data_IF_844219595973
#
_entry.id   IF_844219595973
#
_cell.length_a   1.000
_cell.length_b   1.000
_cell.length_c   1.000
_cell.angle_alpha   90.00
_cell.angle_beta   90.00
_cell.angle_gamma   90.00
#
_symmetry.space_group_name_H-M   'P 1'
#
loop_
_entity.id
_entity.type
_entity.pdbx_description
1 polymer ?
#
# COMPACT_ATOMS: atom_id res chain seq x y z
N UNK A 1 -21.25 5.81 32.71
CA UNK A 1 -21.88 5.59 31.03
C UNK A 1 -21.65 5.81 29.98
N UNK A 2 -21.27 7.80 30.50
CA UNK A 2 -21.18 8.41 28.93
C UNK A 2 -19.44 7.73 28.55
N UNK A 3 -18.69 8.16 29.71
CA UNK A 3 -17.36 7.32 28.96
C UNK A 3 -17.02 5.49 28.69
N UNK A 4 -17.64 4.85 28.77
CA UNK A 4 -17.74 3.48 27.83
C UNK A 4 -18.56 3.28 26.84
N UNK A 5 -19.54 4.05 26.80
CA UNK A 5 -19.82 4.53 24.91
C UNK A 5 -19.13 5.45 24.00
N UNK A 6 -18.52 6.06 24.70
CA UNK A 6 -17.49 6.91 23.87
C UNK A 6 -16.11 6.14 23.43
N UNK A 7 -16.02 5.32 24.07
CA UNK A 7 -14.97 4.31 24.02
C UNK A 7 -15.53 3.24 23.11
N UNK A 8 -16.81 2.91 23.12
CA UNK A 8 -17.24 1.90 21.78
C UNK A 8 -17.44 2.30 20.49
N UNK A 9 -17.95 3.60 20.79
CA UNK A 9 -17.84 4.17 19.04
C UNK A 9 -16.19 4.63 18.36
N UNK A 10 -15.36 4.91 19.46
CA UNK A 10 -13.72 4.93 18.86
C UNK A 10 -13.39 4.08 18.34
N UNK A 11 -13.70 2.65 19.21
CA UNK A 11 -13.48 1.17 18.39
C UNK A 11 -14.04 0.81 17.39
N UNK A 12 -15.59 1.18 17.16
CA UNK A 12 -15.90 0.60 16.20
C UNK A 12 -15.33 1.82 14.79
N UNK A 13 -15.30 2.57 14.63
CA UNK A 13 -14.76 3.56 14.34
C UNK A 13 -13.07 3.14 13.55
N UNK A 14 -12.36 2.93 14.65
CA UNK A 14 -11.18 2.07 14.01
C UNK A 14 -11.10 0.59 13.06
N UNK A 15 -12.15 -0.24 14.12
CA UNK A 15 -12.24 -1.29 13.52
C UNK A 15 -12.67 -1.20 11.59
N UNK A 16 -13.75 0.04 11.61
CA UNK A 16 -14.54 0.00 10.12
C UNK A 16 -13.31 0.71 9.42
N UNK A 17 -12.52 1.78 10.00
CA UNK A 17 -11.49 2.57 9.08
C UNK A 17 -10.22 1.17 8.48
N UNK A 18 -10.07 0.27 9.51
CA UNK A 18 -9.10 -1.07 9.30
C UNK A 18 -9.08 -1.64 8.36
N UNK A 19 -10.58 -2.26 8.24
CA UNK A 19 -10.86 -3.11 7.46
C UNK A 19 -11.48 -2.50 5.83
N UNK A 20 -11.67 -1.48 5.72
CA UNK A 20 -12.07 -0.60 4.64
C UNK A 20 -10.75 -0.33 4.10
N UNK A 21 -9.65 0.15 4.96
CA UNK A 21 -8.10 0.05 4.22
C UNK A 21 -7.85 -0.90 3.70
N UNK A 22 -7.96 -2.06 4.76
CA UNK A 22 -7.26 -3.74 4.28
C UNK A 22 -7.71 -4.36 3.04
N UNK A 23 -9.24 -4.33 2.66
CA UNK A 23 -10.26 -3.91 2.00
C UNK A 23 -9.49 -3.42 0.54
N UNK A 24 -9.51 -2.23 0.54
CA UNK A 24 -8.89 -1.31 -0.47
C UNK A 24 -7.35 -2.01 -1.05
N UNK A 25 -6.70 -1.68 -0.08
CA UNK A 25 -5.00 -2.21 -0.07
C UNK A 25 -5.16 -3.76 -0.68
N UNK A 26 -6.30 -4.50 -0.60
CA UNK A 26 -6.22 -6.27 -1.09
C UNK A 26 -6.30 -5.78 -2.84
N UNK A 27 -7.74 -6.02 -2.52
CA UNK A 27 -8.42 -5.36 -3.94
C UNK A 27 -7.18 -4.85 -5.15
N UNK A 28 -7.02 -3.43 -4.40
CA UNK A 28 -5.86 -2.56 -5.36
C UNK A 28 -4.73 -3.38 -5.74
N UNK A 29 -4.03 -3.62 -4.64
CA UNK A 29 -2.66 -4.63 -5.25
C UNK A 29 -2.91 -5.30 -6.27
N UNK A 30 -3.80 -6.41 -5.60
CA UNK A 30 -3.99 -7.66 -6.59
C UNK A 30 -4.27 -7.04 -8.22
N UNK A 31 -5.69 -6.34 -8.07
CA UNK A 31 -5.87 -5.49 -9.68
C UNK A 31 -4.67 -5.19 -10.62
N UNK A 32 -3.51 -4.43 -9.47
CA UNK A 32 -2.47 -3.40 -10.12
C UNK A 32 -1.42 -4.58 -10.16
N UNK A 33 -0.78 -5.91 -9.68
CA UNK A 33 -0.01 -6.48 -9.89
C UNK A 33 -0.60 -7.58 -11.49
N UNK A 34 -2.00 -7.66 -11.36
CA UNK A 34 -2.10 -8.33 -12.10
C UNK A 34 -1.97 -7.46 -13.72
N UNK A 35 -2.64 -6.23 -13.45
CA UNK A 35 -2.91 -5.43 -15.06
C UNK A 35 -1.27 -4.80 -15.16
N UNK A 36 -0.18 -4.92 -14.43
CA UNK A 36 1.04 -4.09 -14.65
C UNK A 36 1.88 -5.69 -14.97
N UNK A 37 1.64 -6.62 -15.02
CA UNK A 37 2.33 -7.73 -15.19
C UNK A 37 2.84 -7.77 -16.41
N UNK A 38 2.82 -7.43 -17.22
CA UNK A 38 3.20 -7.29 -18.59
C UNK A 38 4.50 -6.58 -18.52
N UNK A 39 4.73 -5.27 -17.99
CA UNK A 39 5.95 -4.61 -17.89
C UNK A 39 6.90 -5.31 -16.86
N UNK A 40 6.99 -6.36 -17.30
CA UNK A 40 7.89 -7.02 -16.43
C UNK A 40 8.62 -8.72 -17.01
N UNK A 41 10.02 -8.99 -17.05
CA UNK A 41 10.26 -9.86 -18.28
C UNK A 41 9.27 -11.53 -17.48
N UNK A 42 9.06 -11.93 -16.72
CA UNK A 42 7.79 -13.22 -16.39
C UNK A 42 7.04 -13.28 -16.95
N UNK A 43 6.48 -11.79 -17.86
CA UNK A 43 5.28 -12.26 -18.58
C UNK A 43 5.43 -12.82 -19.81
N UNK A 44 6.66 -12.87 -20.11
CA UNK A 44 7.10 -13.37 -21.45
C UNK A 44 7.63 -14.68 -21.75
N UNK A 45 8.59 -14.44 -20.33
CA UNK A 45 9.23 -15.80 -20.29
C UNK A 45 8.99 -16.62 -19.80
N UNK A 46 8.31 -16.91 -18.53
CA UNK A 46 7.40 -17.37 -17.70
C UNK A 46 6.37 -18.08 -17.68
N UNK A 47 6.12 -19.47 -17.44
CA UNK A 47 4.66 -19.74 -16.98
C UNK A 47 3.69 -19.55 -16.62
N UNK A 48 2.56 -19.75 -16.43
CA UNK A 48 1.31 -19.13 -16.13
C UNK A 48 1.41 -19.40 -15.05
N UNK A 49 1.79 -20.67 -14.14
CA UNK A 49 1.99 -20.70 -12.91
C UNK A 49 3.00 -19.92 -11.99
N UNK A 50 4.00 -19.74 -12.66
CA UNK A 50 4.93 -18.70 -12.73
C UNK A 50 4.29 -17.37 -12.33
N UNK A 51 3.99 -16.76 -13.66
CA UNK A 51 3.26 -15.09 -13.17
C UNK A 51 1.83 -15.17 -11.93
N UNK A 52 1.25 -16.40 -12.10
CA UNK A 52 -0.13 -16.42 -10.39
C UNK A 52 0.33 -16.62 -9.91
N UNK A 53 1.90 -16.93 -9.67
CA UNK A 53 2.36 -16.76 -8.11
C UNK A 53 3.24 -15.89 -7.86
N UNK A 54 3.91 -14.67 -8.90
CA UNK A 54 4.27 -13.77 -8.53
C UNK A 54 3.15 -12.76 -8.08
N UNK A 55 2.19 -12.45 -9.06
CA UNK A 55 0.95 -12.03 -8.95
C UNK A 55 0.54 -11.73 -7.16
N UNK A 56 0.74 -13.17 -6.87
CA UNK A 56 0.14 -13.64 -5.19
C UNK A 56 0.64 -13.21 -4.50
N UNK A 57 2.06 -13.83 -4.38
CA UNK A 57 3.40 -13.02 -3.85
C UNK A 57 3.46 -11.60 -3.59
N UNK A 58 3.77 -11.02 -4.80
CA UNK A 58 3.61 -9.70 -4.89
C UNK A 58 2.54 -8.74 -4.02
N UNK A 59 1.72 -9.48 -4.35
CA UNK A 59 0.09 -8.77 -3.64
C UNK A 59 0.16 -9.00 -2.37
N UNK A 60 0.27 -10.23 -2.12
CA UNK A 60 0.53 -10.92 -0.56
C UNK A 60 1.82 -9.79 0.72
N UNK A 61 2.87 -9.64 0.10
CA UNK A 61 3.75 -8.52 0.67
C UNK A 61 3.51 -6.75 0.11
N UNK A 62 3.10 -7.00 -0.70
CA UNK A 62 2.39 -5.19 -0.78
C UNK A 62 1.37 -5.05 0.45
N UNK A 63 0.10 -6.11 0.73
CA UNK A 63 -0.82 -6.08 1.85
C UNK A 63 0.43 -5.69 3.00
N UNK A 64 1.24 -6.96 3.26
CA UNK A 64 2.37 -6.88 4.72
C UNK A 64 2.90 -5.53 4.46
N UNK A 65 3.62 -4.73 3.78
CA UNK A 65 4.19 -3.72 3.68
C UNK A 65 3.13 -2.60 3.97
N UNK A 66 1.69 -2.62 3.41
CA UNK A 66 1.02 -1.60 4.19
C UNK A 66 0.10 -1.54 4.98
N UNK A 67 0.52 -2.64 5.42
CA UNK A 67 0.17 -2.77 6.92
C UNK A 67 0.87 -2.32 8.05
N UNK A 68 2.34 -2.77 7.84
CA UNK A 68 3.82 -2.27 8.29
C UNK A 68 3.85 -1.29 9.05
N UNK A 69 3.36 -0.31 7.13
CA UNK A 69 3.74 1.49 7.27
C UNK A 69 2.33 1.95 7.54
N UNK A 70 1.70 1.13 7.63
CA UNK A 70 0.45 2.16 8.34
C UNK A 70 0.41 2.02 10.28
N UNK A 71 0.96 0.95 10.42
CA UNK A 71 1.18 0.63 11.86
C UNK A 71 2.48 1.62 12.34
N UNK A 72 3.43 1.63 11.65
CA UNK A 72 4.77 2.45 11.64
C UNK A 72 4.27 4.02 12.04
N UNK A 73 3.68 4.41 10.70
CA UNK A 73 2.80 5.77 10.62
C UNK A 73 1.83 6.24 12.16
N UNK A 74 1.14 5.26 12.62
CA UNK A 74 0.25 5.38 13.76
C UNK A 74 1.03 5.71 14.99
N UNK A 75 2.24 4.46 15.32
CA UNK A 75 3.20 4.80 16.33
C UNK A 75 3.60 6.26 16.37
N UNK A 76 4.56 6.43 15.14
CA UNK A 76 5.20 7.69 15.22
C UNK A 76 4.43 9.00 14.80
N UNK A 77 3.25 9.50 14.83
CA UNK A 77 2.50 10.51 14.34
C UNK A 77 0.93 10.31 15.02
N UNK A 78 0.81 9.05 15.29
CA UNK A 78 -0.95 8.89 15.28
C UNK A 78 -1.47 9.34 16.93
N UNK A 79 -2.70 9.61 17.41
CA UNK A 79 -3.26 9.88 18.55
C UNK A 79 -4.26 9.40 19.04
N UNK A 80 -4.50 9.49 20.16
CA UNK A 80 -5.67 8.54 21.03
C UNK A 80 -6.98 9.09 20.21
N UNK A 81 -7.25 9.66 19.57
CA UNK A 81 -8.88 10.59 18.56
C UNK A 81 -8.67 10.06 17.03
N UNK A 82 -7.30 9.07 16.78
CA UNK A 82 -7.65 8.37 15.36
C UNK A 82 -8.84 7.50 15.59
N UNK A 83 -9.38 7.48 14.36
CA UNK A 83 -9.39 8.41 12.66
C UNK A 83 -9.71 9.53 12.68
N UNK A 84 -10.53 10.28 13.74
CA UNK A 84 -11.38 11.48 13.73
C UNK A 84 -10.22 12.60 13.69
N UNK A 85 -9.08 12.45 14.43
CA UNK A 85 -8.06 13.14 14.18
C UNK A 85 -6.38 12.90 13.68
N UNK A 86 -5.96 13.65 13.21
CA UNK A 86 -4.37 13.48 12.72
C UNK A 86 -4.89 12.29 11.39
N UNK A 87 -5.67 12.37 10.81
CA UNK A 87 -5.81 11.23 9.73
C UNK A 87 -4.62 11.62 8.45
N UNK A 88 -4.80 13.11 8.17
CA UNK A 88 -3.67 13.56 7.50
C UNK A 88 -2.54 12.93 7.58
N UNK A 89 -1.87 13.64 8.86
CA UNK A 89 -0.33 12.91 9.57
C UNK A 89 -0.21 11.47 9.38
N UNK A 90 -1.16 10.46 9.42
CA UNK A 90 -0.73 9.40 9.54
C UNK A 90 -0.88 8.82 8.02
N UNK A 91 -1.96 9.31 7.35
CA UNK A 91 -2.12 9.32 5.82
C UNK A 91 -0.74 9.54 4.98
N UNK A 92 -0.08 10.47 4.90
CA UNK A 92 0.94 10.58 4.70
C UNK A 92 2.36 10.25 5.06
N UNK A 93 2.64 10.11 6.24
CA UNK A 93 3.27 8.69 7.09
C UNK A 93 3.65 7.65 6.22
N UNK A 94 2.30 6.92 6.43
CA UNK A 94 2.14 5.62 5.50
C UNK A 94 2.67 5.58 4.25
N UNK A 95 2.75 6.62 3.35
CA UNK A 95 2.65 6.63 2.22
C UNK A 95 4.01 7.05 2.32
N UNK A 96 5.00 7.65 2.76
CA UNK A 96 6.46 7.82 2.58
C UNK A 96 7.06 6.59 3.25
N UNK A 97 6.69 5.72 4.07
CA UNK A 97 7.25 4.84 4.34
C UNK A 97 6.71 3.90 3.37
N UNK A 98 5.24 3.51 3.21
CA UNK A 98 5.51 2.75 1.35
C UNK A 98 6.65 3.14 0.50
N UNK A 99 6.68 4.30 0.02
CA UNK A 99 7.69 4.73 -0.93
C UNK A 99 8.58 4.25 -0.51
N UNK A 100 9.09 4.77 0.38
CA UNK A 100 10.69 4.50 1.33
C UNK A 100 10.84 3.05 1.06
N UNK A 101 9.79 2.10 1.43
CA UNK A 101 10.51 0.57 1.11
C UNK A 101 10.14 -0.01 0.07
N UNK A 102 9.75 1.01 -0.80
CA UNK A 102 9.49 0.17 -2.30
C UNK A 102 10.59 0.82 -2.88
N UNK A 103 11.29 2.04 -3.03
CA UNK A 103 12.46 2.37 -3.46
C UNK A 103 13.23 1.20 -3.05
N UNK A 104 13.19 1.09 -1.49
CA UNK A 104 14.54 -0.13 -1.20
C UNK A 104 15.08 -1.50 -1.60
N UNK A 105 13.05 -1.79 -1.62
CA UNK A 105 13.35 -3.20 -2.30
C UNK A 105 13.18 -3.44 -3.80
N UNK A 106 12.67 -2.59 -4.44
CA UNK A 106 12.98 -2.09 -6.07
C UNK A 106 14.67 -2.18 -6.30
N UNK A 107 15.32 -1.54 -5.79
CA UNK A 107 16.78 -1.05 -5.66
C UNK A 107 17.43 -2.99 -5.32
N UNK A 108 17.14 -3.41 -3.97
CA UNK A 108 17.77 -4.66 -3.53
C UNK A 108 17.57 -5.89 -4.53
N UNK A 109 16.11 -5.65 -5.48
CA UNK A 109 15.70 -7.12 -6.08
C UNK A 109 15.89 -7.00 -7.53
N UNK A 110 16.00 -5.54 -8.24
CA UNK A 110 16.51 -5.79 -9.12
C UNK A 110 18.34 -5.64 -9.33
N UNK A 111 19.28 -4.97 -8.63
CA UNK A 111 20.39 -4.76 -8.77
C UNK A 111 21.40 -5.39 -7.96
N UNK A 112 20.67 -6.06 -6.38
CA UNK A 112 21.65 -6.74 -5.86
C UNK A 112 21.14 -8.30 -5.77
N UNK A 113 20.05 -8.94 -5.75
CA UNK A 113 19.59 -10.18 -5.80
C UNK A 113 18.93 -10.33 -7.27
N UNK A 114 18.69 -9.50 -8.15
CA UNK A 114 18.38 -9.55 -10.21
C UNK A 114 17.39 -10.74 -9.83
N UNK A 115 16.61 -10.69 -8.52
CA UNK A 115 15.88 -12.26 -8.31
C UNK A 115 13.98 -10.86 -9.65
N UNK A 116 13.95 -10.07 -10.36
CA UNK A 116 13.12 -9.63 -11.24
C UNK A 116 13.76 -9.18 -11.92
N UNK A 117 13.05 -8.75 -13.28
CA UNK A 117 13.80 -7.74 -14.29
C UNK A 117 12.75 -6.57 -15.08
N UNK A 118 13.02 -5.85 -15.38
CA UNK A 118 11.50 -4.96 -16.12
C UNK A 118 12.29 -5.28 -17.42
N UNK A 119 11.00 -5.70 -18.22
CA UNK A 119 10.79 -5.47 -19.76
C UNK A 119 11.16 -4.61 -20.30
N UNK A 120 11.40 -4.71 -21.51
CA UNK A 120 11.77 -3.05 -22.12
C UNK A 120 10.63 -1.51 -22.21
N UNK A 121 9.62 -2.28 -22.10
CA UNK A 121 8.25 -1.63 -22.40
C UNK A 121 8.01 -0.31 -20.91
N UNK A 122 8.63 -1.06 -19.84
CA UNK A 122 8.86 -0.49 -18.74
C UNK A 122 9.28 0.94 -18.57
N UNK A 123 8.21 2.11 -18.07
CA UNK A 123 9.01 3.01 -17.74
C UNK A 123 9.61 3.38 -16.67
N UNK A 124 10.97 3.88 -16.44
CA UNK A 124 11.84 3.74 -15.59
C UNK A 124 12.34 5.09 -15.00
N UNK A 125 12.12 5.29 -13.77
CA UNK A 125 12.55 7.26 -13.48
C UNK A 125 14.04 6.97 -13.03
N UNK A 126 14.90 7.77 -13.34
CA UNK A 126 16.29 7.44 -12.72
C UNK A 126 16.61 8.49 -11.19
N UNK A 127 16.87 7.57 -10.43
CA UNK A 127 17.42 7.44 -9.10
C UNK A 127 18.35 7.78 -8.85
N UNK A 128 19.26 8.84 -8.83
CA UNK A 128 20.65 9.08 -8.13
C UNK A 128 21.37 7.97 -9.09
N UNK A 129 21.48 7.13 -8.81
CA UNK A 129 22.79 6.34 -9.62
C UNK A 129 21.94 4.98 -10.30
N UNK A 130 20.68 4.95 -9.91
CA UNK A 130 19.91 3.70 -10.73
C UNK A 130 18.35 4.13 -10.86
N UNK A 131 18.02 2.83 -11.80
CA UNK A 131 16.20 3.30 -12.49
C UNK A 131 15.77 2.42 -11.52
N UNK A 132 14.24 3.28 -11.47
CA UNK A 132 13.17 2.40 -10.67
C UNK A 132 11.93 2.60 -11.40
N UNK A 133 11.51 1.24 -11.42
CA UNK A 133 9.90 0.97 -12.09
C UNK A 133 9.31 1.81 -11.60
N UNK A 134 8.27 3.05 -13.08
CA UNK A 134 7.36 4.17 -12.35
C UNK A 134 6.33 3.22 -11.89
N UNK A 135 5.61 1.87 -12.25
CA UNK A 135 4.43 1.66 -11.88
C UNK A 135 4.71 1.17 -10.51
N UNK A 136 5.44 0.60 -9.75
CA UNK A 136 5.71 0.56 -8.01
C UNK A 136 5.38 1.84 -7.45
N UNK A 137 6.15 2.60 -7.69
CA UNK A 137 6.11 3.73 -7.39
C UNK A 137 4.49 4.41 -7.47
N UNK A 138 4.12 4.51 -8.48
CA UNK A 138 2.45 4.68 -8.83
C UNK A 138 1.69 3.85 -7.99
N UNK A 139 1.83 2.56 -7.57
CA UNK A 139 1.07 1.52 -6.75
C UNK A 139 1.52 2.15 -5.51
N UNK A 140 2.19 3.12 -4.96
CA UNK A 140 2.19 3.43 -3.82
C UNK A 140 1.87 4.58 -3.32
N UNK A 141 1.69 5.58 -4.40
CA UNK A 141 0.53 6.95 -4.23
C UNK A 141 -0.69 6.31 -4.51
N UNK A 142 -1.01 5.98 -5.34
CA UNK A 142 -2.82 5.29 -6.02
C UNK A 142 -3.73 4.87 -5.39
N UNK A 143 -3.20 3.69 -4.69
CA UNK A 143 -3.49 2.54 -3.31
C UNK A 143 -4.20 2.87 -2.50
N UNK A 144 -2.68 3.00 -1.61
CA UNK A 144 -2.67 4.02 -0.73
C UNK A 144 -3.89 5.57 -0.13
N UNK A 145 -3.34 6.42 -0.86
CA UNK A 145 -4.70 7.46 -1.35
C UNK A 145 -5.83 6.81 -1.86
N UNK A 146 -5.94 6.45 -2.50
CA UNK A 146 -7.71 5.54 -2.30
C UNK A 146 -8.20 4.77 -1.42
N UNK A 147 -7.69 4.05 -0.40
CA UNK A 147 -7.53 3.47 0.55
C UNK A 147 -7.95 4.66 2.02
N UNK A 148 -7.04 5.10 1.87
CA UNK A 148 -7.25 6.37 2.65
C UNK A 148 -8.56 6.99 2.56
N UNK A 149 -8.57 8.35 1.17
CA UNK A 149 -9.92 8.80 1.22
C UNK A 149 -11.02 7.47 1.40
N UNK A 150 -11.39 6.31 0.58
CA UNK A 150 -12.45 5.50 1.06
C UNK A 150 -12.81 5.12 2.50
N UNK A 151 -11.73 5.00 3.28
CA UNK A 151 -11.82 4.97 4.53
C UNK A 151 -12.41 6.34 5.41
N UNK A 152 -11.78 7.52 5.11
CA UNK A 152 -12.44 8.55 5.44
C UNK A 152 -14.12 8.56 5.54
N UNK A 153 -14.56 8.46 3.71
CA UNK A 153 -15.35 9.03 3.49
C UNK A 153 -16.88 8.25 4.14
N UNK A 154 -16.74 7.11 5.10
CA UNK A 154 -17.84 6.83 5.70
C UNK A 154 -17.64 7.01 7.50
N UNK A 155 -16.59 7.33 7.99
CA UNK A 155 -16.94 7.91 9.08
C UNK A 155 -17.50 9.48 9.03
N UNK A 156 -17.05 10.16 7.86
CA UNK A 156 -18.18 11.51 7.95
C UNK A 156 -19.91 10.83 7.86
N UNK A 157 -20.23 9.85 7.99
CA UNK A 157 -21.16 9.38 7.43
C UNK A 157 -22.06 8.95 8.79
N UNK A 158 -21.09 8.86 9.82
CA UNK A 158 -21.59 7.93 10.99
C UNK A 158 -21.56 9.11 12.05
N UNK A 159 -21.74 10.19 12.11
CA UNK A 159 -21.23 11.06 12.67
C UNK A 159 -22.13 12.52 12.44
N UNK A 160 -22.87 12.19 11.15
CA UNK A 160 -24.15 13.46 10.39
C UNK A 160 -25.85 12.50 10.85
#
# INVERSE_FOLDING_TARGET
MVSIIENKNEFYAWLSFMRRYFLVIALGNLVWEALHMPLYTIWYEGTWKQILFAVLHCTGGDILIALASLMLALVVVGNNCWPHKGYRAVAIWAIVFGLAYTVYSEWLNVYWRESWAYADQMPVLPFASFEIGLTPLLQWLVIPLASFWWARGRMNKDHA
#
